data_IF_547010241902
#
_entry.id   IF_547010241902
#
_cell.length_a   1.000
_cell.length_b   1.000
_cell.length_c   1.000
_cell.angle_alpha   90.00
_cell.angle_beta   90.00
_cell.angle_gamma   90.00
#
_symmetry.space_group_name_H-M   'P 1'
#
loop_
_entity.id
_entity.type
_entity.pdbx_description
1 polymer ?
#
# COMPACT_ATOMS: atom_id res chain seq x y z
N UNK A 1 21.80 -3.69 16.58
CA UNK A 1 22.61 -4.38 15.47
C UNK A 1 21.05 -5.89 15.94
N UNK A 2 19.75 -5.14 16.53
CA UNK A 2 18.95 -6.13 16.62
C UNK A 2 17.62 -6.19 16.17
N UNK A 3 17.50 -5.24 14.85
CA UNK A 3 16.49 -5.13 14.06
C UNK A 3 16.28 -6.28 12.38
N UNK A 4 16.99 -7.01 11.82
CA UNK A 4 17.45 -7.35 10.89
C UNK A 4 17.99 -8.86 10.73
N UNK A 5 17.38 -9.64 12.03
CA UNK A 5 17.56 -11.18 12.19
C UNK A 5 15.92 -11.62 11.34
N UNK A 6 15.16 -11.25 11.13
CA UNK A 6 14.22 -12.05 10.50
C UNK A 6 14.44 -12.55 8.86
N UNK A 7 15.51 -11.89 8.18
CA UNK A 7 15.57 -12.12 6.93
C UNK A 7 16.40 -12.61 5.93
N UNK A 8 17.48 -12.98 7.05
CA UNK A 8 18.59 -13.56 6.45
C UNK A 8 18.42 -14.81 7.19
N UNK A 9 18.98 -16.35 6.04
CA UNK A 9 19.28 -17.46 6.89
C UNK A 9 20.71 -17.99 6.98
N UNK A 10 21.21 -16.61 7.93
CA UNK A 10 22.88 -16.74 8.75
C UNK A 10 22.68 -16.72 10.16
N UNK A 11 22.92 -17.54 10.70
CA UNK A 11 23.36 -17.77 12.20
C UNK A 11 24.12 -16.34 12.88
N UNK A 12 23.58 -15.67 14.12
CA UNK A 12 24.42 -14.70 14.48
C UNK A 12 25.63 -14.94 14.53
N UNK A 13 26.34 -15.77 14.35
CA UNK A 13 28.04 -16.03 14.48
C UNK A 13 28.30 -15.54 13.02
N UNK A 14 27.73 -16.05 12.29
CA UNK A 14 27.99 -16.32 10.81
C UNK A 14 28.10 -15.34 10.58
N UNK A 15 26.96 -14.20 10.81
CA UNK A 15 27.31 -12.77 10.27
C UNK A 15 28.07 -11.74 11.23
N UNK A 16 28.39 -12.55 12.32
CA UNK A 16 29.40 -11.71 13.19
C UNK A 16 30.60 -12.05 12.46
N UNK A 17 30.92 -13.31 11.89
CA UNK A 17 32.27 -13.45 11.28
C UNK A 17 32.27 -12.90 9.99
N UNK A 18 31.34 -12.61 9.23
CA UNK A 18 31.16 -11.80 7.85
C UNK A 18 31.76 -10.18 7.85
N UNK A 19 30.89 -10.00 8.95
CA UNK A 19 30.76 -8.47 9.89
C UNK A 19 32.38 -8.05 10.23
N UNK A 20 33.07 -8.72 11.05
CA UNK A 20 34.20 -8.98 11.37
C UNK A 20 35.25 -8.79 9.77
N UNK A 21 34.61 -9.91 9.28
CA UNK A 21 35.65 -9.91 7.32
C UNK A 21 35.16 -8.47 6.68
N UNK A 22 34.64 -8.07 6.55
CA UNK A 22 34.12 -6.40 6.54
C UNK A 22 34.47 -5.30 6.63
N UNK A 23 34.58 -5.22 8.09
CA UNK A 23 35.59 -4.41 8.72
C UNK A 23 36.88 -4.41 8.54
N UNK A 24 37.28 -3.64 8.01
CA UNK A 24 38.90 -3.58 7.73
C UNK A 24 39.67 -2.67 8.78
N UNK A 25 39.03 -1.77 9.17
CA UNK A 25 40.01 -0.71 10.08
C UNK A 25 39.18 -1.10 11.45
N UNK A 26 38.17 -2.37 11.89
CA UNK A 26 38.17 -2.70 13.24
C UNK A 26 37.05 -1.98 13.90
N UNK A 27 36.63 -0.55 13.42
CA UNK A 27 36.00 0.32 14.41
C UNK A 27 34.36 -0.43 14.70
N UNK A 28 34.18 -1.44 13.95
CA UNK A 28 32.54 -1.62 14.61
C UNK A 28 31.58 -1.60 13.68
N UNK A 29 31.95 -0.34 12.42
CA UNK A 29 30.65 -0.15 11.76
C UNK A 29 31.48 -0.14 9.87
N UNK A 30 30.55 -0.79 9.34
CA UNK A 30 30.86 -0.80 8.06
C UNK A 30 30.52 0.73 7.08
N UNK A 31 31.70 1.19 6.46
CA UNK A 31 31.50 2.09 5.54
C UNK A 31 30.77 1.54 4.19
N UNK A 32 29.95 2.17 3.80
CA UNK A 32 29.54 1.48 2.17
C UNK A 32 30.72 1.64 1.30
N UNK A 33 31.83 2.19 1.89
CA UNK A 33 32.97 1.68 0.92
C UNK A 33 33.68 0.29 1.26
N UNK A 34 34.07 0.19 2.20
CA UNK A 34 34.10 -1.40 3.07
C UNK A 34 33.15 -2.15 2.33
N UNK A 35 32.17 -2.26 2.56
CA UNK A 35 30.87 -3.20 2.36
C UNK A 35 31.24 -3.45 0.92
N UNK A 36 30.52 -2.10 -0.13
CA UNK A 36 30.86 -2.63 -1.62
C UNK A 36 32.24 -3.11 -1.94
N UNK A 37 33.10 -2.80 -1.65
CA UNK A 37 34.56 -3.35 -2.65
C UNK A 37 34.70 -4.89 -1.69
N UNK A 38 34.66 -5.15 -0.54
CA UNK A 38 34.52 -6.60 0.21
C UNK A 38 33.41 -7.48 -0.24
N UNK A 39 32.44 -7.17 -0.28
CA UNK A 39 30.97 -8.16 -0.31
C UNK A 39 31.25 -8.44 -2.11
N UNK A 40 31.60 -7.97 -3.16
CA UNK A 40 32.22 -7.94 -4.22
C UNK A 40 33.08 -9.32 -4.69
N UNK A 41 33.90 -9.29 -3.67
CA UNK A 41 35.08 -10.38 -3.44
C UNK A 41 34.19 -11.57 -2.62
N UNK A 42 33.54 -11.54 -2.10
CA UNK A 42 32.82 -12.25 -0.90
C UNK A 42 31.47 -13.29 -1.65
N UNK A 43 30.99 -12.08 -2.28
CA UNK A 43 29.93 -13.04 -3.02
C UNK A 43 30.23 -14.27 -4.67
N UNK A 44 31.71 -13.97 -4.50
CA UNK A 44 32.79 -15.15 -5.62
C UNK A 44 32.45 -16.31 -4.89
N UNK A 45 32.86 -16.55 -3.59
CA UNK A 45 33.29 -17.81 -2.50
C UNK A 45 31.69 -18.24 -2.27
N UNK A 46 30.69 -17.45 -2.14
CA UNK A 46 29.02 -18.39 -1.33
C UNK A 46 28.75 -19.31 -2.47
N UNK A 47 28.57 -18.39 -3.90
CA UNK A 47 28.43 -19.60 -4.99
C UNK A 47 28.65 -20.95 -4.75
N UNK A 48 29.64 -21.45 -3.93
CA UNK A 48 30.48 -23.16 -4.11
C UNK A 48 30.32 -23.82 -3.52
N UNK A 49 29.59 -23.34 -2.22
CA UNK A 49 29.59 -24.42 -0.72
C UNK A 49 28.39 -24.82 -0.07
N UNK A 50 27.75 -24.19 0.22
CA UNK A 50 26.80 -25.21 1.38
C UNK A 50 25.16 -24.69 0.74
N UNK A 51 24.60 -24.51 -0.78
CA UNK A 51 23.33 -24.81 -0.78
C UNK A 51 22.59 -26.09 -1.61
N UNK A 52 23.65 -27.00 -1.94
CA UNK A 52 23.10 -28.54 -2.30
C UNK A 52 22.59 -29.33 -1.11
N UNK A 53 22.08 -28.80 -0.41
CA UNK A 53 21.32 -29.90 0.40
C UNK A 53 19.86 -29.52 0.98
N UNK A 54 18.59 -29.17 0.05
CA UNK A 54 17.57 -29.31 0.46
C UNK A 54 16.69 -29.66 -0.94
N UNK A 55 15.88 -30.80 -1.58
CA UNK A 55 14.72 -31.29 -1.82
C UNK A 55 14.92 -31.41 -3.82
N UNK A 56 15.19 -30.90 -4.00
CA UNK A 56 14.71 -30.79 -5.58
C UNK A 56 15.26 -32.12 -6.26
N UNK A 57 15.58 -33.36 -5.84
CA UNK A 57 15.42 -34.45 -6.15
C UNK A 57 14.38 -34.81 -7.24
N UNK A 58 13.23 -34.76 -6.89
CA UNK A 58 11.61 -35.41 -7.29
C UNK A 58 11.82 -34.49 -8.82
N UNK A 59 12.03 -33.14 -8.89
CA UNK A 59 11.93 -32.77 -10.32
C UNK A 59 12.77 -33.25 -11.37
N UNK A 60 13.80 -34.07 -11.05
CA UNK A 60 14.98 -33.78 -12.44
C UNK A 60 14.79 -35.18 -12.99
N UNK A 61 14.33 -36.09 -12.02
CA UNK A 61 13.58 -37.77 -12.78
C UNK A 61 12.58 -37.47 -14.04
N UNK A 62 11.73 -36.29 -13.68
CA UNK A 62 10.76 -36.47 -15.14
C UNK A 62 10.67 -35.67 -16.43
N UNK A 63 11.93 -35.21 -16.42
CA UNK A 63 12.69 -34.85 -17.82
C UNK A 63 13.16 -35.61 -18.60
N UNK A 64 13.49 -37.15 -18.34
CA UNK A 64 14.19 -37.86 -19.26
C UNK A 64 12.73 -38.74 -20.10
N UNK A 65 11.97 -38.61 -20.01
CA UNK A 65 11.15 -39.66 -21.02
C UNK A 65 9.70 -38.79 -21.80
N UNK A 66 9.90 -38.12 -22.46
CA UNK A 66 8.95 -37.82 -23.83
C UNK A 66 10.20 -36.88 -24.60
N UNK A 67 11.14 -38.01 -25.46
CA UNK A 67 11.63 -37.33 -26.60
C UNK A 67 10.90 -37.95 -27.80
N UNK A 68 9.81 -37.22 -28.22
CA UNK A 68 8.75 -37.45 -28.99
C UNK A 68 8.99 -36.04 -30.09
N UNK A 69 9.76 -36.72 -31.19
CA UNK A 69 11.03 -35.62 -31.94
C UNK A 69 9.91 -34.80 -33.20
N UNK A 70 8.50 -33.99 -32.33
CA UNK A 70 7.46 -33.64 -33.45
C UNK A 70 6.56 -33.18 -33.12
N UNK A 71 6.76 -32.47 -31.74
CA UNK A 71 5.86 -31.50 -30.77
C UNK A 71 6.26 -29.93 -31.39
N UNK A 72 5.70 -29.39 -31.40
CA UNK A 72 5.55 -28.11 -32.17
C UNK A 72 6.44 -27.09 -31.52
N UNK A 73 7.79 -26.46 -31.31
CA UNK A 73 8.42 -25.57 -30.98
C UNK A 73 7.62 -24.68 -30.02
N UNK A 74 6.80 -23.68 -30.96
CA UNK A 74 5.65 -23.04 -30.12
C UNK A 74 4.87 -23.64 -29.05
N UNK A 75 4.69 -24.50 -29.17
CA UNK A 75 3.92 -25.23 -27.52
C UNK A 75 4.89 -25.43 -26.39
N UNK A 76 5.79 -25.65 -26.39
CA UNK A 76 6.97 -26.17 -25.48
C UNK A 76 7.43 -24.79 -24.96
N UNK A 77 7.28 -23.56 -26.05
CA UNK A 77 7.26 -22.34 -25.05
C UNK A 77 6.76 -21.67 -24.72
N UNK A 78 5.33 -22.15 -25.19
CA UNK A 78 4.14 -21.80 -24.72
C UNK A 78 3.78 -21.55 -22.92
N UNK A 79 4.33 -23.35 -23.15
CA UNK A 79 3.76 -24.34 -21.60
C UNK A 79 5.21 -23.93 -20.64
N UNK A 80 6.64 -23.34 -21.48
CA UNK A 80 7.17 -22.63 -20.75
C UNK A 80 6.75 -20.82 -19.79
N UNK A 81 5.78 -20.54 -20.50
CA UNK A 81 5.76 -19.00 -20.34
C UNK A 81 4.38 -18.98 -19.76
N UNK A 82 3.51 -20.16 -19.40
CA UNK A 82 1.85 -20.31 -19.03
C UNK A 82 2.70 -20.99 -17.51
N UNK A 83 3.62 -21.61 -17.16
CA UNK A 83 4.26 -22.13 -15.90
C UNK A 83 5.00 -21.33 -15.68
N UNK A 84 5.91 -19.92 -15.93
CA UNK A 84 6.69 -19.01 -15.60
C UNK A 84 5.16 -17.89 -15.22
N UNK A 85 4.24 -17.98 -15.55
CA UNK A 85 2.97 -16.72 -15.27
C UNK A 85 3.56 -15.47 -15.81
N UNK A 86 4.05 -15.85 -16.85
CA UNK A 86 4.38 -14.33 -17.94
C UNK A 86 3.53 -13.83 -18.81
N UNK A 87 2.59 -14.13 -19.03
CA UNK A 87 1.43 -13.90 -20.13
C UNK A 87 1.08 -12.68 -19.61
N UNK A 88 0.84 -11.93 -18.59
CA UNK A 88 0.42 -10.69 -18.06
C UNK A 88 1.55 -9.74 -17.96
N UNK A 89 2.14 -10.14 -18.01
CA UNK A 89 4.09 -9.28 -17.06
C UNK A 89 4.51 -8.83 -18.48
N UNK A 90 4.65 -9.79 -19.26
CA UNK A 90 5.51 -9.15 -20.88
C UNK A 90 4.88 -8.92 -21.88
N UNK A 91 5.01 -7.67 -22.86
CA UNK A 91 4.26 -6.92 -24.03
C UNK A 91 4.63 -7.90 -24.81
N UNK A 92 5.61 -8.22 -25.22
CA UNK A 92 6.56 -8.72 -26.12
C UNK A 92 7.49 -9.78 -25.88
N UNK A 93 7.32 -11.29 -26.42
CA UNK A 93 7.75 -11.92 -25.59
C UNK A 93 8.70 -12.98 -26.92
N UNK A 94 9.13 -12.18 -28.49
CA UNK A 94 9.95 -12.37 -29.59
C UNK A 94 10.99 -12.69 -29.76
N UNK A 95 11.83 -12.05 -28.29
CA UNK A 95 13.46 -12.13 -28.18
C UNK A 95 13.30 -12.85 -27.17
N UNK A 96 12.75 -13.58 -26.31
CA UNK A 96 13.05 -14.57 -25.29
C UNK A 96 12.64 -15.64 -25.93
N UNK A 97 11.50 -15.98 -26.84
CA UNK A 97 11.46 -17.28 -27.73
C UNK A 97 12.60 -17.29 -28.68
N UNK A 98 12.77 -15.85 -29.63
CA UNK A 98 13.75 -16.22 -30.09
C UNK A 98 14.86 -16.98 -29.49
N UNK A 99 15.76 -16.40 -28.47
CA UNK A 99 16.62 -16.80 -28.01
C UNK A 99 16.62 -17.91 -27.10
N UNK A 100 15.62 -18.61 -26.82
CA UNK A 100 15.32 -19.93 -26.81
C UNK A 100 15.20 -20.87 -27.20
N UNK A 101 14.99 -20.80 -28.66
CA UNK A 101 15.07 -21.36 -29.77
C UNK A 101 16.68 -21.36 -30.26
N UNK A 102 17.18 -20.42 -30.30
CA UNK A 102 18.62 -20.95 -30.50
C UNK A 102 19.40 -21.30 -29.61
N UNK A 103 19.30 -21.11 -28.47
CA UNK A 103 19.66 -21.97 -27.39
C UNK A 103 19.13 -23.74 -27.10
N UNK A 104 18.60 -24.20 -28.00
CA UNK A 104 18.09 -24.79 -28.05
C UNK A 104 18.56 -26.17 -29.37
N UNK A 105 18.87 -24.97 -30.03
CA UNK A 105 19.75 -25.47 -31.47
C UNK A 105 21.70 -25.80 -31.03
N UNK A 106 21.92 -25.05 -30.65
CA UNK A 106 23.02 -24.43 -31.07
C UNK A 106 24.06 -24.74 -29.49
N UNK A 107 23.56 -24.88 -28.10
CA UNK A 107 24.18 -24.70 -26.97
C UNK A 107 23.14 -25.61 -26.09
N UNK A 108 22.09 -26.80 -26.18
CA UNK A 108 21.33 -26.77 -25.19
C UNK A 108 21.57 -27.75 -23.86
N UNK A 109 22.80 -27.50 -23.26
CA UNK A 109 23.26 -27.29 -21.92
C UNK A 109 23.15 -25.96 -21.00
N UNK A 110 23.04 -25.05 -22.02
CA UNK A 110 22.48 -23.27 -21.48
C UNK A 110 21.08 -23.32 -21.08
N UNK A 111 20.13 -23.99 -21.82
CA UNK A 111 18.98 -23.88 -22.39
C UNK A 111 18.57 -24.32 -20.34
N UNK A 112 18.65 -24.99 -19.81
CA UNK A 112 18.33 -25.11 -18.06
C UNK A 112 18.73 -23.81 -17.63
N UNK A 113 19.55 -23.30 -17.53
CA UNK A 113 20.59 -22.16 -17.17
C UNK A 113 19.56 -20.85 -17.37
N UNK A 114 19.26 -20.92 -18.91
CA UNK A 114 17.97 -19.63 -19.14
C UNK A 114 16.99 -19.70 -18.35
N UNK A 115 16.32 -21.12 -18.70
CA UNK A 115 14.54 -21.44 -18.16
C UNK A 115 14.83 -20.67 -16.61
N UNK A 116 16.20 -21.23 -15.61
CA UNK A 116 16.35 -20.89 -14.46
C UNK A 116 15.74 -19.18 -14.23
N UNK A 117 16.88 -18.65 -14.71
CA UNK A 117 16.97 -17.29 -15.20
C UNK A 117 16.11 -16.46 -15.33
N UNK A 118 15.13 -16.73 -16.71
CA UNK A 118 13.69 -16.70 -16.68
C UNK A 118 12.74 -16.88 -15.51
N UNK A 119 12.74 -17.96 -14.79
CA UNK A 119 12.21 -18.03 -13.87
C UNK A 119 11.93 -17.02 -12.56
N UNK A 120 13.61 -16.91 -12.44
CA UNK A 120 13.88 -15.83 -11.13
C UNK A 120 13.51 -14.66 -11.48
N UNK A 121 13.77 -14.16 -12.67
CA UNK A 121 13.27 -12.78 -13.50
C UNK A 121 11.78 -12.49 -13.21
N UNK A 122 11.09 -13.78 -14.01
CA UNK A 122 9.53 -13.33 -13.88
C UNK A 122 8.97 -14.14 -12.36
N UNK A 123 9.39 -14.59 -11.07
CA UNK A 123 9.40 -14.45 -10.13
C UNK A 123 9.41 -12.85 -9.43
N UNK A 124 10.53 -12.28 -9.61
CA UNK A 124 10.62 -11.07 -9.10
C UNK A 124 10.05 -9.73 -9.37
N UNK A 125 9.51 -10.00 -10.99
CA UNK A 125 8.62 -9.30 -11.53
C UNK A 125 7.47 -9.26 -11.17
N UNK A 126 6.81 -10.11 -10.89
CA UNK A 126 5.34 -10.89 -9.91
C UNK A 126 5.37 -10.10 -9.06
N UNK A 127 6.12 -10.64 -7.92
CA UNK A 127 6.40 -10.58 -7.04
C UNK A 127 6.20 -8.80 -6.35
N UNK A 128 7.40 -7.88 -7.50
CA UNK A 128 7.24 -6.05 -7.55
C UNK A 128 5.78 -5.60 -8.07
N UNK A 129 5.10 -6.37 -9.27
CA UNK A 129 3.75 -6.16 -9.40
C UNK A 129 2.62 -6.10 -8.48
N UNK A 130 2.73 -7.65 -7.77
CA UNK A 130 2.05 -7.67 -6.24
C UNK A 130 2.12 -6.89 -5.15
N UNK A 131 3.55 -6.51 -4.59
CA UNK A 131 3.69 -5.21 -3.68
C UNK A 131 3.03 -3.93 -4.17
N UNK A 132 3.58 -3.56 -5.95
CA UNK A 132 2.55 -2.62 -6.22
C UNK A 132 1.15 -2.31 -6.14
N UNK A 133 0.48 -3.33 -6.59
CA UNK A 133 -1.18 -3.19 -6.24
C UNK A 133 -0.94 -3.37 -4.74
N UNK A 134 -0.43 -3.96 -3.66
CA UNK A 134 -0.77 -3.92 -2.40
C UNK A 134 -1.04 -2.75 -2.29
N UNK A 135 0.34 -1.89 -2.47
CA UNK A 135 0.44 -0.13 -2.00
C UNK A 135 -0.58 0.31 -2.52
N UNK A 136 -1.49 0.29 -3.97
CA UNK A 136 -2.24 0.81 -4.69
C UNK A 136 -3.21 0.68 -3.53
N UNK A 137 -3.60 -0.69 -3.47
CA UNK A 137 -4.83 -0.73 -2.58
C UNK A 137 -4.79 -0.18 -1.22
N UNK A 138 -3.69 -0.01 -0.48
CA UNK A 138 -3.64 0.44 0.39
C UNK A 138 -3.23 2.23 0.85
N UNK A 139 -2.97 2.44 -0.07
CA UNK A 139 -3.12 3.91 -0.61
C UNK A 139 -4.43 4.37 -1.17
N UNK A 140 -5.98 4.00 -1.91
CA UNK A 140 -6.84 3.58 -1.91
C UNK A 140 -7.80 3.39 -0.73
N UNK A 141 -7.36 2.50 0.01
CA UNK A 141 -8.31 2.42 1.15
C UNK A 141 -7.92 3.70 2.25
N UNK A 142 -6.70 4.20 2.04
CA UNK A 142 -6.17 5.26 2.95
C UNK A 142 -6.75 6.79 2.40
N UNK A 143 -7.31 6.76 1.53
CA UNK A 143 -7.69 7.63 0.85
C UNK A 143 -9.10 8.01 0.55
N UNK A 144 -10.15 6.61 0.63
CA UNK A 144 -10.89 6.69 1.11
C UNK A 144 -11.37 6.73 2.81
N UNK A 145 -10.49 6.56 3.11
CA UNK A 145 -10.79 7.09 4.97
C UNK A 145 -10.66 8.51 5.09
N UNK A 146 -9.91 9.29 4.87
CA UNK A 146 -9.96 10.17 4.66
C UNK A 146 -10.79 11.15 3.61
N UNK A 147 -11.34 10.34 3.00
CA UNK A 147 -12.49 11.18 2.26
C UNK A 147 -14.14 11.31 3.04
N UNK A 148 -14.04 9.98 4.09
CA UNK A 148 -15.51 9.84 5.05
C UNK A 148 -14.82 10.63 5.83
N UNK A 149 -13.72 10.66 6.28
CA UNK A 149 -13.53 11.78 7.92
C UNK A 149 -14.10 12.95 7.49
N UNK A 150 -13.95 13.67 6.37
CA UNK A 150 -13.41 14.63 5.88
C UNK A 150 -15.49 15.07 5.90
N UNK A 151 -15.94 13.99 4.98
CA UNK A 151 -17.96 13.59 4.80
C UNK A 151 -18.34 14.24 6.16
N UNK A 152 -17.64 13.38 6.89
CA UNK A 152 -18.43 13.38 8.82
C UNK A 152 -18.06 15.09 9.56
N UNK A 153 -17.07 15.09 8.84
CA UNK A 153 -16.46 16.92 9.56
C UNK A 153 -17.71 17.72 9.16
N UNK A 154 -17.98 17.68 7.59
CA UNK A 154 -18.45 18.83 6.91
C UNK A 154 -20.21 18.38 7.41
N UNK A 155 -20.32 16.86 7.40
CA UNK A 155 -21.84 16.74 8.06
C UNK A 155 -22.00 17.48 9.83
N UNK A 156 -20.97 17.13 10.70
CA UNK A 156 -21.11 17.67 12.00
C UNK A 156 -21.10 19.12 11.73
N UNK A 157 -20.19 19.97 11.12
CA UNK A 157 -20.18 21.32 11.11
C UNK A 157 -21.80 21.99 10.83
N UNK A 158 -22.65 21.28 9.52
CA UNK A 158 -23.87 21.44 9.29
C UNK A 158 -24.83 21.21 10.17
N UNK A 159 -24.99 20.07 11.32
CA UNK A 159 -25.33 20.61 12.04
C UNK A 159 -25.19 21.05 13.52
N UNK A 160 -23.82 21.16 13.41
CA UNK A 160 -23.60 22.62 14.51
C UNK A 160 -24.45 24.10 13.94
N UNK A 161 -24.40 24.30 13.04
CA UNK A 161 -24.57 25.59 12.23
C UNK A 161 -26.41 25.63 12.16
N UNK A 162 -26.60 24.41 12.36
CA UNK A 162 -28.39 24.12 11.93
C UNK A 162 -28.92 24.43 13.23
N UNK A 163 -28.17 23.54 14.70
CA UNK A 163 -28.42 23.88 16.07
C UNK A 163 -28.15 25.27 16.47
N UNK A 164 -27.29 25.59 15.92
CA UNK A 164 -26.82 27.34 16.67
C UNK A 164 -27.86 27.85 15.56
N UNK A 165 -28.57 28.56 14.83
CA UNK A 165 -29.01 28.98 14.20
C UNK A 165 -30.61 28.77 14.69
N UNK A 166 -31.22 27.25 15.25
CA UNK A 166 -32.59 26.98 16.04
C UNK A 166 -32.70 27.42 16.93
N UNK A 167 -31.31 27.78 17.55
CA UNK A 167 -31.50 28.14 19.27
C UNK A 167 -31.46 29.63 19.26
N UNK A 168 -30.72 30.25 18.40
CA UNK A 168 -30.31 31.77 18.18
C UNK A 168 -31.75 32.54 17.53
N UNK A 169 -32.62 31.67 16.83
CA UNK A 169 -34.28 32.48 16.57
C UNK A 169 -34.88 31.89 17.91
N UNK A 170 -35.16 30.77 18.51
CA UNK A 170 -35.98 30.49 19.75
C UNK A 170 -35.76 31.78 20.67
N UNK A 171 -34.43 31.91 20.97
CA UNK A 171 -33.86 33.36 22.02
C UNK A 171 -34.61 34.26 21.43
N UNK A 172 -34.37 34.46 20.27
CA UNK A 172 -34.93 36.22 19.61
C UNK A 172 -36.47 36.16 19.44
N UNK A 173 -37.04 34.78 19.47
CA UNK A 173 -38.32 34.65 19.52
C UNK A 173 -39.06 35.24 20.77
N UNK A 174 -38.68 34.57 21.76
CA UNK A 174 -38.76 34.39 23.19
C UNK A 174 -38.34 35.87 24.11
N UNK A 175 -37.11 36.87 23.71
CA UNK A 175 -36.84 38.06 23.55
C UNK A 175 -38.12 38.90 22.96
N UNK A 176 -38.68 38.30 21.69
CA UNK A 176 -39.33 39.42 21.51
C UNK A 176 -40.57 39.57 21.97
N UNK A 177 -41.09 38.55 22.26
CA UNK A 177 -42.33 38.07 22.99
C UNK A 177 -42.88 38.49 24.20
N UNK A 178 -41.54 38.47 25.19
CA UNK A 178 -41.62 39.32 26.32
C UNK A 178 -41.58 41.15 26.20
N UNK A 179 -40.86 41.26 25.58
CA UNK A 179 -41.23 43.11 24.93
C UNK A 179 -42.39 43.55 24.26
N UNK A 180 -42.84 42.91 23.54
CA UNK A 180 -44.56 42.25 23.01
C UNK A 180 -45.12 42.89 24.05
N UNK A 181 -45.50 41.28 25.55
CA UNK A 181 -45.60 41.59 26.27
C UNK A 181 -45.91 42.53 27.49
N UNK A 182 -44.87 43.29 27.25
CA UNK A 182 -44.53 44.41 28.09
C UNK A 182 -44.80 45.94 27.53
N UNK A 183 -44.54 46.18 26.14
CA UNK A 183 -45.94 46.97 25.83
C UNK A 183 -46.55 47.23 25.69
N UNK A 184 -47.45 45.81 25.36
CA UNK A 184 -49.02 45.96 25.46
C UNK A 184 -49.90 45.91 26.90
N UNK A 185 -48.98 45.80 28.08
CA UNK A 185 -49.31 46.29 29.63
C UNK A 185 -49.38 47.14 29.53
N UNK A 186 -48.05 47.87 29.22
CA UNK A 186 -47.74 49.18 29.30
C UNK A 186 -48.82 50.38 28.62
N UNK A 187 -49.32 50.29 27.15
CA UNK A 187 -50.45 50.41 26.86
C UNK A 187 -51.81 50.22 27.15
N UNK A 188 -52.40 49.01 27.46
CA UNK A 188 -53.44 48.82 28.86
C UNK A 188 -53.52 49.76 29.61
N UNK A 189 -52.39 49.71 30.50
CA UNK A 189 -52.18 50.99 31.89
C UNK A 189 -52.80 52.13 31.54
N UNK A 190 -52.12 52.86 30.13
CA UNK A 190 -52.56 54.22 29.80
C UNK A 190 -53.47 54.28 29.14
N UNK A 191 -54.29 53.46 28.45
CA UNK A 191 -55.92 53.17 28.20
C UNK A 191 -56.70 53.24 29.24
N UNK A 192 -56.46 52.78 30.43
CA UNK A 192 -57.20 52.55 31.89
C UNK A 192 -57.22 53.88 32.01
N UNK A 193 -55.81 54.42 32.30
CA UNK A 193 -55.59 56.10 32.59
C UNK A 193 -56.40 56.95 31.78
N UNK A 194 -56.36 56.72 30.17
CA UNK A 194 -57.12 57.97 29.73
C UNK A 194 -58.36 57.72 30.33
N UNK A 195 -59.64 56.15 30.00
CA UNK A 195 -60.58 56.06 30.57
C UNK A 195 -60.98 56.81 31.82
N UNK A 196 -60.14 56.72 32.86
CA UNK A 196 -60.46 57.53 34.41
C UNK A 196 -60.58 58.66 33.65
N UNK A 197 -59.78 59.63 33.32
CA UNK A 197 -59.44 60.77 33.09
C UNK A 197 -60.76 61.65 32.09
N UNK A 198 -61.21 60.77 31.78
CA UNK A 198 -62.50 61.22 30.20
C UNK A 198 -63.54 61.19 31.27
N UNK A 199 -63.68 60.06 32.31
CA UNK A 199 -65.04 59.90 33.52
C UNK A 199 -64.65 61.06 34.17
N UNK A 200 -63.86 61.19 34.39
CA UNK A 200 -63.74 62.59 35.69
C UNK A 200 -64.12 63.19 35.22
N UNK A 201 -63.96 63.77 33.34
CA UNK A 201 -64.20 65.49 33.11
C UNK A 201 -65.69 65.05 32.85
N UNK A 202 -66.53 63.98 32.27
CA UNK A 202 -67.74 63.91 32.22
C UNK A 202 -68.67 64.23 33.48
N UNK A 203 -68.42 64.27 35.03
CA UNK A 203 -68.53 64.41 36.24
C UNK A 203 -68.53 65.76 36.58
N UNK A 204 -67.52 66.93 35.90
CA UNK A 204 -67.54 68.29 36.35
C UNK A 204 -68.90 68.96 34.95
#
# INVERSE_FOLDING_TARGET
FQRLYPELPLSLEDLEKVFVMLDADGNGSLTPKEFNTKFSKFGMHVSCVDIYSCSLLPVLIKIKETASDDEDEEFQFSKLMDRLGVKEVLEDESDVKELWLRLRKDDPHLLSDFEEFLARIFSQLQDADNEKNELEQALKKKSAAYDEEIQHLYEEMEQQIKKEKEQFLLKNTVRFQSYSQELESKIRSKEQELEQLVQNKERV
#
